data_IF_792162098927
#
_entry.id   IF_792162098927
#
_cell.length_a   1.000
_cell.length_b   1.000
_cell.length_c   1.000
_cell.angle_alpha   90.00
_cell.angle_beta   90.00
_cell.angle_gamma   90.00
#
_symmetry.space_group_name_H-M   'P 1'
#
loop_
_entity.id
_entity.type
_entity.pdbx_description
1 polymer ?
#
# COMPACT_ATOMS: atom_id res chain seq x y z
N UNK A 1 1.42 -24.62 22.02
CA UNK A 1 2.84 -25.11 21.23
C UNK A 1 3.43 -23.80 21.57
N UNK A 2 4.32 -22.88 22.78
CA UNK A 2 4.96 -21.72 23.02
C UNK A 2 5.73 -21.69 21.79
N UNK A 3 5.91 -20.83 20.98
CA UNK A 3 6.65 -20.46 19.89
C UNK A 3 7.84 -19.73 21.40
N UNK A 4 8.85 -20.14 21.38
CA UNK A 4 10.69 -19.93 21.51
C UNK A 4 10.70 -18.13 20.98
N UNK A 5 10.47 -17.68 21.43
CA UNK A 5 10.25 -15.94 21.77
C UNK A 5 11.59 -15.95 22.04
N UNK A 6 12.50 -15.20 21.09
CA UNK A 6 13.84 -15.00 20.85
C UNK A 6 14.45 -14.03 21.39
N UNK A 7 14.38 -14.21 22.74
CA UNK A 7 14.80 -13.68 24.03
C UNK A 7 15.27 -11.89 23.69
N UNK A 8 15.13 -11.51 23.01
CA UNK A 8 15.42 -9.90 22.61
C UNK A 8 15.44 -9.05 23.92
N UNK A 9 16.36 -8.96 24.95
CA UNK A 9 16.59 -8.12 26.20
C UNK A 9 15.52 -6.81 25.84
N UNK A 10 15.01 -6.27 25.06
CA UNK A 10 14.40 -5.38 24.47
C UNK A 10 13.20 -5.75 24.20
N UNK A 11 12.14 -4.73 24.97
CA UNK A 11 10.81 -5.02 24.73
C UNK A 11 10.18 -4.43 23.13
N UNK A 12 9.86 -5.10 22.38
CA UNK A 12 8.90 -4.97 20.66
C UNK A 12 8.11 -3.82 21.06
N UNK A 13 8.42 -2.78 20.17
CA UNK A 13 7.92 -1.47 19.90
C UNK A 13 6.16 -1.67 20.01
N UNK A 14 5.27 -0.55 20.06
CA UNK A 14 4.08 -0.63 20.37
C UNK A 14 3.47 -0.04 18.69
N UNK A 15 2.31 0.06 18.55
CA UNK A 15 1.75 0.48 17.64
C UNK A 15 1.34 1.75 17.46
N UNK A 16 1.56 2.53 18.46
CA UNK A 16 1.88 4.15 18.70
C UNK A 16 2.94 4.98 18.25
N UNK A 17 4.34 4.06 19.11
CA UNK A 17 5.61 4.65 18.78
C UNK A 17 5.80 4.13 17.14
N UNK A 18 5.48 2.72 16.88
CA UNK A 18 6.00 2.94 15.36
C UNK A 18 5.08 3.60 14.47
N UNK A 19 3.61 3.98 14.48
CA UNK A 19 3.31 4.91 13.54
C UNK A 19 3.77 6.33 13.93
N UNK A 20 4.15 7.00 14.91
CA UNK A 20 4.89 8.08 15.50
C UNK A 20 5.79 8.50 15.19
N UNK A 21 6.88 7.43 15.05
CA UNK A 21 8.06 6.72 14.09
C UNK A 21 8.00 7.54 12.35
N UNK A 22 7.00 6.51 11.87
CA UNK A 22 6.87 6.71 10.50
C UNK A 22 5.95 7.80 9.88
N UNK A 23 5.29 8.60 11.03
CA UNK A 23 4.36 10.07 11.15
C UNK A 23 5.73 11.40 10.76
N UNK A 24 6.67 11.67 11.52
CA UNK A 24 8.16 12.19 11.94
C UNK A 24 9.27 11.78 10.29
N UNK A 25 9.38 10.09 10.03
CA UNK A 25 9.91 10.17 8.40
C UNK A 25 9.22 11.00 7.64
N UNK A 26 8.04 10.66 7.56
CA UNK A 26 7.53 11.93 6.04
C UNK A 26 7.01 12.93 6.77
N UNK A 27 7.44 13.48 8.12
CA UNK A 27 7.35 14.90 7.88
C UNK A 27 8.85 15.28 7.65
N UNK A 28 10.14 14.62 7.54
CA UNK A 28 11.09 14.90 7.19
C UNK A 28 11.73 14.63 5.73
N UNK A 29 10.80 13.24 5.46
CA UNK A 29 11.25 13.26 3.72
C UNK A 29 10.56 14.22 3.31
N UNK A 30 9.12 14.85 3.65
CA UNK A 30 8.36 16.23 2.95
C UNK A 30 9.07 17.31 3.03
N UNK A 31 9.64 17.80 4.24
CA UNK A 31 10.59 18.68 4.24
C UNK A 31 11.98 19.42 3.22
N UNK A 32 12.10 17.81 3.08
CA UNK A 32 13.47 17.25 1.98
C UNK A 32 13.39 17.35 0.60
N UNK A 33 11.68 17.03 0.20
CA UNK A 33 11.19 16.85 -1.06
C UNK A 33 10.65 18.51 -1.23
N UNK A 34 10.26 19.40 -0.41
CA UNK A 34 10.18 21.16 -0.60
C UNK A 34 11.72 21.04 -0.68
N UNK A 35 12.63 21.17 -0.51
CA UNK A 35 13.87 22.05 -0.36
C UNK A 35 14.23 21.72 -1.80
N UNK A 36 14.70 20.48 -2.15
CA UNK A 36 14.72 19.86 -3.53
C UNK A 36 14.05 20.23 -4.66
N UNK A 37 12.84 20.23 -4.39
CA UNK A 37 11.66 21.26 -5.27
C UNK A 37 11.85 22.87 -5.26
N UNK A 38 12.20 23.31 -4.55
CA UNK A 38 12.63 24.46 -4.28
C UNK A 38 13.73 25.03 -5.15
N UNK A 39 14.93 24.32 -5.06
CA UNK A 39 16.11 24.28 -5.34
C UNK A 39 15.52 24.35 -7.08
N UNK A 40 15.32 23.02 -7.35
CA UNK A 40 15.00 22.38 -8.97
C UNK A 40 14.19 23.52 -9.47
N UNK A 41 13.22 24.29 -9.04
CA UNK A 41 12.69 25.49 -9.78
C UNK A 41 13.09 26.91 -9.68
N UNK A 42 14.31 26.53 -8.74
CA UNK A 42 15.43 28.23 -8.85
C UNK A 42 16.00 27.53 -9.84
N UNK A 43 16.94 26.54 -10.55
CA UNK A 43 17.26 26.15 -12.12
C UNK A 43 16.67 25.64 -12.97
N UNK A 44 15.51 25.11 -13.16
CA UNK A 44 14.61 24.55 -13.40
C UNK A 44 13.70 25.25 -14.35
N UNK A 45 12.75 26.23 -13.23
CA UNK A 45 11.80 26.91 -13.63
C UNK A 45 10.47 25.66 -13.02
N UNK A 46 9.76 26.57 -12.59
CA UNK A 46 8.38 26.05 -11.80
C UNK A 46 7.58 24.99 -12.82
N UNK A 47 7.58 25.32 -14.03
CA UNK A 47 6.54 24.32 -14.98
C UNK A 47 7.58 22.78 -15.15
N UNK A 48 8.82 23.00 -15.07
CA UNK A 48 9.55 21.27 -15.11
C UNK A 48 9.39 20.87 -13.76
N UNK A 49 9.88 21.60 -12.66
CA UNK A 49 9.16 21.03 -11.44
C UNK A 49 8.10 20.35 -11.34
N UNK A 50 7.10 21.05 -11.98
CA UNK A 50 5.73 20.37 -11.57
C UNK A 50 5.76 19.18 -12.58
N UNK A 51 6.07 19.31 -13.71
CA UNK A 51 6.25 17.87 -14.11
C UNK A 51 6.82 16.61 -13.84
N UNK A 52 7.89 16.79 -12.61
CA UNK A 52 8.94 16.36 -12.40
C UNK A 52 8.68 16.09 -10.82
N UNK A 53 7.26 16.22 -10.47
CA UNK A 53 7.26 16.47 -8.81
C UNK A 53 7.34 14.81 -8.34
N UNK A 54 6.46 13.44 -9.12
CA UNK A 54 7.20 12.29 -8.54
C UNK A 54 8.20 11.55 -8.27
N UNK A 55 8.97 12.36 -9.45
CA UNK A 55 10.44 12.18 -9.43
C UNK A 55 11.48 12.47 -8.02
N UNK A 56 10.97 14.01 -8.12
CA UNK A 56 11.56 14.74 -6.97
C UNK A 56 11.18 14.42 -5.59
N UNK A 57 10.10 13.66 -5.45
CA UNK A 57 9.52 13.35 -4.63
C UNK A 57 10.28 12.06 -3.97
N UNK A 58 10.78 11.09 -4.63
CA UNK A 58 10.95 9.82 -4.80
C UNK A 58 12.51 9.96 -4.57
N UNK A 59 13.37 10.86 -5.27
CA UNK A 59 14.69 11.50 -5.10
C UNK A 59 14.84 11.74 -3.66
N UNK A 60 14.19 12.54 -3.00
CA UNK A 60 13.86 13.07 -1.79
C UNK A 60 14.26 11.73 -0.60
N UNK A 61 12.93 11.10 -0.90
CA UNK A 61 12.96 10.18 -0.17
C UNK A 61 14.11 9.12 0.06
N UNK A 62 14.45 8.28 -1.39
CA UNK A 62 15.79 7.64 -1.89
C UNK A 62 17.06 7.91 -0.90
N UNK A 63 17.41 9.61 -1.29
CA UNK A 63 18.31 10.28 -0.32
C UNK A 63 18.40 10.31 0.81
N UNK A 64 17.44 10.65 1.98
CA UNK A 64 16.95 10.10 3.01
C UNK A 64 17.20 8.82 3.62
N UNK A 65 16.83 7.74 2.81
CA UNK A 65 16.58 6.59 3.22
C UNK A 65 17.97 5.75 2.74
N UNK A 66 19.01 6.46 1.98
CA UNK A 66 20.09 6.17 1.88
C UNK A 66 21.39 6.65 2.86
N UNK A 67 20.70 7.84 3.55
CA UNK A 67 21.86 8.02 4.55
C UNK A 67 21.76 7.77 5.44
N UNK A 68 20.34 7.20 5.86
CA UNK A 68 19.92 6.87 7.40
C UNK A 68 19.95 5.57 7.27
N UNK A 69 19.60 4.50 6.42
CA UNK A 69 19.02 3.16 6.54
C UNK A 69 20.25 2.08 5.90
N UNK A 70 20.42 2.79 4.69
CA UNK A 70 21.60 1.89 4.10
C UNK A 70 23.19 1.96 4.83
N UNK A 71 23.68 2.76 5.69
CA UNK A 71 24.64 2.32 6.42
C UNK A 71 24.40 1.78 7.58
N UNK A 72 23.01 1.53 8.08
CA UNK A 72 22.58 1.05 9.43
C UNK A 72 22.60 1.66 10.37
N UNK A 73 22.20 3.45 10.22
CA UNK A 73 22.14 3.83 11.53
C UNK A 73 20.63 4.46 11.49
N UNK A 74 20.05 4.53 12.25
CA UNK A 74 18.61 5.36 12.53
C UNK A 74 17.70 5.93 11.33
N UNK A 75 16.72 5.95 11.46
CA UNK A 75 16.18 6.99 10.66
C UNK A 75 15.74 8.19 12.22
N UNK A 76 15.61 9.34 11.45
CA UNK A 76 14.79 10.66 12.31
C UNK A 76 13.56 10.56 13.18
N UNK A 77 13.00 9.10 13.08
CA UNK A 77 11.37 8.71 13.40
C UNK A 77 12.18 7.77 14.28
N UNK A 78 12.61 7.40 13.81
CA UNK A 78 13.07 5.84 14.63
C UNK A 78 14.12 6.42 15.90
N UNK A 79 14.69 7.59 15.30
CA UNK A 79 15.76 7.82 16.87
C UNK A 79 14.78 8.83 17.77
N UNK A 80 13.78 9.04 17.11
CA UNK A 80 12.73 10.02 18.09
C UNK A 80 12.35 9.33 19.19
N UNK A 81 11.62 8.43 18.34
CA UNK A 81 10.78 7.08 19.04
C UNK A 81 11.71 6.19 19.98
N UNK A 82 13.04 6.26 19.90
CA UNK A 82 13.65 5.32 20.64
C UNK A 82 13.49 4.10 20.11
N UNK A 83 13.58 3.75 18.64
CA UNK A 83 13.62 2.86 18.30
C UNK A 83 14.34 1.89 17.49
N UNK A 84 14.68 0.99 17.41
CA UNK A 84 15.80 -0.01 15.99
C UNK A 84 14.94 -0.96 15.63
N UNK A 85 15.37 -0.93 14.35
CA UNK A 85 15.09 -1.89 13.46
C UNK A 85 15.97 -3.31 13.49
N UNK A 86 15.10 -4.23 13.75
CA UNK A 86 15.54 -5.83 13.94
C UNK A 86 15.17 -6.84 12.65
N UNK A 87 16.01 -8.12 12.51
CA UNK A 87 15.44 -8.81 11.68
C UNK A 87 14.79 -9.86 12.69
N UNK A 88 13.23 -10.27 12.66
CA UNK A 88 12.56 -11.08 13.37
C UNK A 88 13.10 -12.52 13.60
N UNK A 89 13.85 -12.95 12.58
CA UNK A 89 14.25 -13.96 12.49
C UNK A 89 15.42 -14.83 13.50
N UNK A 90 16.57 -13.90 13.63
CA UNK A 90 17.65 -14.03 14.23
C UNK A 90 17.51 -12.94 15.41
N UNK A 91 16.76 -12.04 15.81
CA UNK A 91 16.86 -10.92 16.47
C UNK A 91 17.89 -10.38 16.54
N UNK A 92 18.85 -9.89 15.51
CA UNK A 92 20.12 -9.32 14.67
C UNK A 92 19.82 -7.62 14.23
N UNK A 93 20.78 -7.31 14.10
CA UNK A 93 20.53 -6.26 13.58
C UNK A 93 20.31 -6.61 11.64
N UNK A 94 19.52 -6.06 10.98
CA UNK A 94 19.10 -6.53 9.91
C UNK A 94 21.18 -5.95 8.83
N UNK A 95 20.93 -7.00 8.49
CA UNK A 95 22.25 -7.01 7.02
C UNK A 95 22.15 -5.78 6.03
N UNK A 96 22.72 -5.55 5.38
CA UNK A 96 23.18 -4.28 4.14
C UNK A 96 21.42 -4.54 2.81
N UNK A 97 21.83 -5.96 2.65
CA UNK A 97 21.10 -6.60 1.71
C UNK A 97 19.10 -6.59 2.20
N UNK A 98 18.97 -6.83 3.44
CA UNK A 98 17.72 -6.25 3.90
C UNK A 98 17.29 -4.69 4.00
N UNK A 99 18.07 -4.28 4.56
CA UNK A 99 18.29 -2.73 4.11
C UNK A 99 18.25 -1.93 3.09
N UNK A 100 18.59 -2.46 1.97
CA UNK A 100 18.55 -2.37 0.63
C UNK A 100 17.28 -2.77 -0.04
N UNK A 101 17.32 -3.98 0.24
CA UNK A 101 15.68 -4.19 0.12
C UNK A 101 14.22 -3.99 0.27
N UNK A 102 14.28 -3.28 1.86
CA UNK A 102 12.98 -2.24 2.24
C UNK A 102 13.35 -1.12 1.46
N UNK A 103 14.39 -0.41 0.75
CA UNK A 103 14.30 1.09 0.36
C UNK A 103 13.63 0.63 -0.60
N UNK A 104 14.17 -0.35 -2.03
CA UNK A 104 13.79 -0.24 -2.73
C UNK A 104 12.15 -1.02 -2.74
N UNK A 105 11.78 -1.83 -1.60
CA UNK A 105 10.32 -2.01 -1.72
C UNK A 105 9.39 -1.23 -1.35
N UNK A 106 10.03 -0.27 -0.63
CA UNK A 106 9.12 0.60 -0.03
C UNK A 106 9.08 1.87 -0.80
N UNK A 107 10.44 2.11 -1.58
CA UNK A 107 10.37 3.47 -2.54
C UNK A 107 10.35 3.53 -3.93
N UNK A 108 11.41 2.33 -4.28
CA UNK A 108 11.64 2.40 -5.92
C UNK A 108 10.10 1.59 -6.66
N UNK A 109 9.86 0.33 -5.51
CA UNK A 109 8.76 -0.58 -6.28
C UNK A 109 7.56 0.62 -6.45
N UNK A 110 6.72 1.18 -5.68
CA UNK A 110 5.77 1.92 -5.91
C UNK A 110 5.96 3.11 -6.65
N UNK A 111 7.02 3.47 -6.82
CA UNK A 111 7.10 4.62 -8.16
C UNK A 111 7.18 3.81 -9.39
N UNK A 112 7.79 2.85 -9.34
CA UNK A 112 8.00 1.77 -10.87
C UNK A 112 6.68 1.49 -11.00
N UNK A 113 6.05 0.86 -10.04
CA UNK A 113 4.44 0.64 -10.15
C UNK A 113 3.41 1.67 -10.81
N UNK A 114 3.39 3.04 -9.98
CA UNK A 114 2.75 3.84 -10.67
C UNK A 114 3.10 4.51 -12.00
N UNK A 115 4.16 4.16 -12.74
CA UNK A 115 4.47 4.11 -14.02
C UNK A 115 4.32 3.74 -14.88
N UNK A 116 4.25 2.19 -14.22
CA UNK A 116 3.96 0.84 -15.52
C UNK A 116 2.48 0.49 -15.54
N UNK A 117 1.82 0.77 -14.10
CA UNK A 117 0.33 0.53 -14.25
C UNK A 117 -0.66 1.08 -14.84
N UNK A 118 -0.42 2.18 -15.33
CA UNK A 118 -1.53 3.03 -16.71
C UNK A 118 -1.45 1.80 -17.71
N UNK A 119 -0.08 1.47 -18.40
CA UNK A 119 0.45 0.95 -19.61
C UNK A 119 -0.10 -0.43 -19.70
N UNK A 120 0.14 -1.05 -18.13
CA UNK A 120 -0.76 -2.74 -18.05
C UNK A 120 -1.85 -2.22 -18.12
N UNK A 121 -2.73 -1.56 -17.64
CA UNK A 121 -4.02 -1.39 -17.76
C UNK A 121 -4.71 -1.08 -19.41
N UNK A 122 -4.00 -0.21 -19.89
CA UNK A 122 -4.41 -0.31 -20.94
C UNK A 122 -3.78 -1.38 -21.86
N UNK A 123 -3.31 -2.31 -21.74
CA UNK A 123 -2.71 -3.39 -22.33
C UNK A 123 -4.21 -4.45 -22.20
N UNK A 124 -4.16 -4.93 -20.65
CA UNK A 124 -5.31 -5.34 -20.42
C UNK A 124 -6.51 -5.13 -20.66
N UNK A 125 -7.14 -3.75 -21.07
CA UNK A 125 -8.09 -3.36 -21.54
C UNK A 125 -8.14 -3.46 -22.77
N UNK A 126 -7.29 -3.43 -23.89
CA UNK A 126 -7.34 -4.15 -25.26
C UNK A 126 -7.76 -5.78 -25.14
N UNK A 127 -7.19 -6.34 -24.40
CA UNK A 127 -7.42 -7.85 -24.14
C UNK A 127 -8.06 -8.14 -24.30
N UNK A 128 -8.90 -7.55 -22.72
CA UNK A 128 -10.45 -7.64 -22.61
C UNK A 128 -11.58 -6.97 -23.44
N UNK A 129 -11.12 -6.30 -24.02
CA UNK A 129 -11.86 -6.28 -24.97
C UNK A 129 -11.98 -6.91 -26.38
N UNK A 130 -11.04 -7.36 -26.93
CA UNK A 130 -10.78 -8.26 -27.88
C UNK A 130 -11.52 -9.68 -27.24
N UNK A 131 -11.40 -10.30 -25.88
CA UNK A 131 -12.19 -11.30 -25.43
C UNK A 131 -13.82 -10.95 -25.98
N UNK A 132 -13.99 -9.90 -25.36
CA UNK A 132 -15.53 -9.47 -25.51
C UNK A 132 -15.90 -9.75 -26.83
N UNK A 133 -15.15 -8.93 -27.76
CA UNK A 133 -16.25 -8.65 -28.76
C UNK A 133 -15.92 -10.14 -30.09
N UNK A 134 -14.74 -11.02 -29.29
CA UNK A 134 -14.72 -12.56 -29.87
C UNK A 134 -15.37 -13.29 -28.94
N UNK A 135 -16.46 -13.12 -28.01
CA UNK A 135 -17.48 -13.99 -27.31
C UNK A 135 -18.82 -13.03 -28.36
N UNK A 136 -18.90 -11.94 -28.55
CA UNK A 136 -20.11 -11.50 -28.69
C UNK A 136 -20.51 -11.91 -30.22
N UNK A 137 -19.19 -12.01 -31.33
CA UNK A 137 -19.46 -12.85 -32.68
C UNK A 137 -19.50 -14.64 -32.47
N UNK A 138 -19.67 -15.24 -31.52
CA UNK A 138 -19.41 -16.55 -31.24
C UNK A 138 -21.05 -16.60 -30.65
N UNK A 139 -22.08 -17.05 -31.46
CA UNK A 139 -23.63 -16.55 -31.21
C UNK A 139 -24.29 -17.82 -30.41
N UNK A 140 -23.49 -18.11 -29.01
CA UNK A 140 -23.93 -18.96 -28.51
C UNK A 140 -24.80 -18.70 -27.13
N UNK A 141 -25.80 -18.26 -27.40
CA UNK A 141 -26.86 -17.85 -26.42
C UNK A 141 -27.20 -18.09 -24.98
N UNK A 142 -26.29 -19.24 -24.24
CA UNK A 142 -26.33 -19.45 -22.92
C UNK A 142 -25.14 -19.61 -22.33
N UNK A 143 -23.86 -20.01 -22.25
CA UNK A 143 -22.80 -19.66 -21.94
C UNK A 143 -22.21 -18.51 -21.66
N UNK A 144 -22.61 -17.91 -23.50
CA UNK A 144 -21.65 -16.06 -23.59
C UNK A 144 -22.37 -14.86 -22.39
N UNK A 145 -23.32 -15.24 -21.71
CA UNK A 145 -24.03 -13.89 -21.09
C UNK A 145 -23.44 -14.38 -19.58
N UNK A 146 -23.14 -15.30 -19.26
CA UNK A 146 -22.14 -15.28 -17.81
C UNK A 146 -21.34 -14.82 -17.68
N UNK A 147 -20.14 -15.40 -18.45
CA UNK A 147 -18.93 -14.92 -19.19
C UNK A 147 -18.18 -13.54 -19.57
N UNK A 148 -19.26 -13.06 -21.01
CA UNK A 148 -19.49 -11.84 -20.74
C UNK A 148 -19.51 -10.74 -19.97
N UNK A 149 -20.35 -11.18 -19.41
CA UNK A 149 -20.91 -9.97 -17.89
C UNK A 149 -19.55 -10.13 -17.22
N UNK A 150 -19.41 -11.23 -17.11
CA UNK A 150 -18.02 -11.13 -15.85
C UNK A 150 -16.42 -10.52 -16.60
N UNK A 151 -16.52 -10.46 -17.80
CA UNK A 151 -15.26 -9.81 -18.51
C UNK A 151 -15.12 -8.32 -18.47
N UNK A 152 -16.75 -7.64 -19.11
CA UNK A 152 -17.32 -6.50 -18.85
C UNK A 152 -17.15 -6.23 -16.85
N UNK A 153 -17.60 -6.80 -16.31
CA UNK A 153 -17.48 -6.22 -14.73
C UNK A 153 -16.16 -6.34 -14.71
N UNK A 154 -15.06 -7.07 -14.92
CA UNK A 154 -13.53 -6.93 -14.81
C UNK A 154 -12.93 -5.80 -15.64
N UNK A 155 -12.97 -5.41 -17.18
CA UNK A 155 -12.96 -4.04 -17.44
C UNK A 155 -13.21 -3.10 -16.72
N UNK A 156 -14.93 -2.69 -16.58
CA UNK A 156 -15.19 -1.79 -15.57
C UNK A 156 -14.39 -1.57 -14.17
N UNK A 157 -14.54 -2.39 -13.60
CA UNK A 157 -13.91 -2.21 -11.77
C UNK A 157 -12.10 -2.51 -11.91
N UNK A 158 -11.17 -2.36 -13.38
CA UNK A 158 -10.36 -2.86 -13.71
C UNK A 158 -8.88 -2.04 -12.63
N UNK A 159 -9.95 -0.47 -13.04
CA UNK A 159 -8.93 0.89 -12.58
C UNK A 159 -8.86 0.44 -10.80
N UNK A 160 -10.07 0.00 -10.30
CA UNK A 160 -10.40 -0.21 -8.64
C UNK A 160 -9.60 -1.48 -8.30
N UNK A 161 -9.41 -2.28 -8.68
CA UNK A 161 -8.63 -3.35 -8.41
C UNK A 161 -7.11 -3.33 -8.39
N UNK A 162 -6.86 -2.49 -9.47
CA UNK A 162 -5.36 -2.08 -9.71
C UNK A 162 -4.74 -0.90 -8.74
N UNK A 163 -5.56 -0.38 -7.81
CA UNK A 163 -5.31 0.55 -7.19
C UNK A 163 -4.90 0.35 -6.22
N UNK A 164 -3.68 0.39 -5.31
CA UNK A 164 -3.10 -0.01 -4.36
C UNK A 164 -4.30 0.74 -3.01
N UNK A 165 -5.01 0.99 -3.19
CA UNK A 165 -5.45 2.00 -1.64
C UNK A 165 -6.50 0.72 -0.66
N UNK A 166 -7.38 -0.51 -1.68
CA UNK A 166 -7.88 -0.84 -0.75
C UNK A 166 -6.71 -1.98 -0.39
N UNK A 167 -5.72 -2.73 -0.72
CA UNK A 167 -4.80 -3.40 0.04
C UNK A 167 -3.98 -2.68 1.01
N UNK A 168 -3.49 -1.50 0.93
CA UNK A 168 -3.28 -0.95 2.17
C UNK A 168 -3.83 -0.86 3.39
N UNK A 169 -5.22 -0.60 2.93
CA UNK A 169 -6.60 -0.75 4.00
C UNK A 169 -6.05 -1.97 5.05
N UNK A 170 -5.95 -2.85 4.22
CA UNK A 170 -6.08 -4.63 4.82
C UNK A 170 -4.63 -4.87 5.64
N UNK A 171 -3.53 -4.25 4.57
CA UNK A 171 -2.20 -4.14 5.71
C UNK A 171 -2.73 -3.25 6.99
N UNK A 172 -3.33 -2.02 6.79
CA UNK A 172 -3.17 -1.26 7.97
C UNK A 172 -4.18 -1.97 9.20
N UNK A 173 -5.26 -2.79 8.84
CA UNK A 173 -6.04 -3.36 9.64
C UNK A 173 -5.44 -4.50 9.99
N UNK A 174 -4.59 -5.22 9.46
CA UNK A 174 -3.61 -6.37 10.02
C UNK A 174 -2.92 -6.09 10.87
N UNK A 175 -2.26 -4.67 10.75
CA UNK A 175 -1.33 -3.91 12.13
C UNK A 175 -2.14 -3.43 13.08
N UNK A 176 -3.39 -3.01 12.93
CA UNK A 176 -4.33 -2.78 13.93
C UNK A 176 -4.34 -3.67 15.45
N UNK A 177 -4.35 -4.98 14.97
CA UNK A 177 -4.42 -5.87 15.29
C UNK A 177 -3.40 -6.91 15.71
N UNK A 178 -2.49 -6.87 15.28
CA UNK A 178 -1.32 -7.25 15.25
C UNK A 178 -0.15 -6.65 15.79
N UNK A 179 -0.23 -5.35 16.11
CA UNK A 179 0.55 -4.45 16.13
C UNK A 179 2.09 -4.19 15.54
N UNK A 180 2.59 -4.87 14.72
CA UNK A 180 4.13 -5.52 14.36
C UNK A 180 4.34 -4.66 12.94
N UNK A 181 3.53 -4.57 12.21
CA UNK A 181 4.08 -4.44 10.50
C UNK A 181 2.99 -3.47 10.40
N UNK A 182 3.62 -1.83 10.12
CA UNK A 182 3.04 -0.87 9.64
C UNK A 182 2.47 -1.02 8.12
N UNK A 183 4.07 -1.55 7.49
CA UNK A 183 4.20 -1.41 6.19
C UNK A 183 4.24 -2.91 5.70
N UNK A 184 4.03 -2.68 4.48
CA UNK A 184 4.13 -4.14 3.76
C UNK A 184 5.46 -4.70 3.49
N UNK A 185 6.48 -3.60 3.40
CA UNK A 185 8.09 -3.82 2.37
C UNK A 185 8.08 -4.31 4.45
N UNK A 186 8.07 -4.09 5.31
CA UNK A 186 8.88 -4.29 6.49
C UNK A 186 8.19 -5.66 6.98
N UNK A 187 6.84 -6.42 6.51
CA UNK A 187 6.54 -7.76 6.74
C UNK A 187 7.21 -8.51 5.69
N UNK A 188 6.79 -8.23 4.88
CA UNK A 188 7.73 -8.92 3.67
C UNK A 188 9.46 -9.39 4.14
N UNK A 189 9.97 -8.23 4.11
CA UNK A 189 11.53 -8.57 4.93
C UNK A 189 11.52 -8.97 6.54
N UNK A 190 10.49 -9.02 7.15
CA UNK A 190 10.74 -9.75 8.70
C UNK A 190 11.25 -8.74 9.58
N UNK A 191 11.35 -7.38 9.29
CA UNK A 191 12.10 -6.06 9.85
C UNK A 191 10.92 -5.46 11.07
N UNK A 192 11.18 -5.89 12.65
CA UNK A 192 10.45 -5.36 13.27
C UNK A 192 11.45 -4.18 14.32
N UNK A 193 10.38 -3.64 14.76
CA UNK A 193 11.06 -2.75 15.79
C UNK A 193 10.89 -3.12 17.20
N UNK A 194 12.10 -2.84 18.29
CA UNK A 194 12.13 -2.79 19.51
C UNK A 194 12.83 -1.74 20.14
N UNK A 195 11.96 -1.42 21.09
CA UNK A 195 12.76 -0.05 22.06
C UNK A 195 14.34 -0.26 22.39
N UNK A 196 15.13 1.00 22.03
CA UNK A 196 16.61 0.92 22.84
C UNK A 196 16.69 1.25 24.38
N UNK A 197 15.24 1.80 24.66
CA UNK A 197 15.36 1.74 26.49
C UNK A 197 14.19 0.77 27.19
N UNK A 198 14.21 0.85 27.98
CA UNK A 198 13.11 0.20 29.39
C UNK A 198 12.05 1.55 29.09
N UNK A 199 10.69 0.74 28.85
CA UNK A 199 9.56 1.95 28.67
C UNK A 199 8.65 0.60 29.91
N UNK A 200 8.49 1.49 30.83
CA UNK A 200 6.81 1.26 31.67
C UNK A 200 5.87 0.80 31.29
N UNK A 201 5.19 -0.20 31.97
CA UNK A 201 3.78 -0.95 31.22
C UNK A 201 2.61 0.39 31.77
N UNK A 202 2.41 1.28 30.06
CA UNK A 202 1.81 2.28 30.44
C UNK A 202 0.09 1.30 30.20
N UNK A 203 -1.39 1.41 30.90
CA UNK A 203 -2.17 0.13 30.97
C UNK A 203 -2.64 1.34 29.23
N UNK A 204 -2.46 2.07 28.84
CA UNK A 204 -3.08 3.20 27.71
C UNK A 204 -2.73 2.79 26.20
N UNK A 205 -2.27 1.28 25.99
CA UNK A 205 -1.67 0.52 25.33
C UNK A 205 -2.95 0.20 24.34
N UNK A 206 -4.19 -0.20 24.97
CA UNK A 206 -5.66 -0.66 24.25
C UNK A 206 -6.73 -0.12 23.48
N UNK A 207 -5.84 1.03 22.76
CA UNK A 207 -6.73 2.11 22.52
C UNK A 207 -6.94 1.55 20.44
N UNK A 208 -5.82 0.74 20.12
CA UNK A 208 -5.73 0.99 19.35
C UNK A 208 -6.51 -0.28 18.51
N UNK A 209 -6.72 -1.33 18.59
CA UNK A 209 -7.42 -2.21 18.28
C UNK A 209 -8.94 -1.79 17.63
N UNK A 210 -9.70 -0.90 18.70
CA UNK A 210 -10.63 -0.26 18.44
C UNK A 210 -10.96 0.46 16.87
N UNK A 211 -9.48 1.41 16.99
CA UNK A 211 -9.35 1.78 15.20
C UNK A 211 -9.19 0.37 14.33
N UNK A 212 -8.99 -0.57 14.65
CA UNK A 212 -8.85 -1.85 13.92
C UNK A 212 -9.85 -2.15 13.60
N UNK A 213 -10.67 -2.40 14.58
CA UNK A 213 -12.33 -2.81 14.34
C UNK A 213 -13.20 -1.75 13.24
N UNK A 214 -12.76 -0.40 13.50
CA UNK A 214 -14.00 0.38 13.02
C UNK A 214 -13.11 0.43 11.65
N UNK A 215 -12.12 0.37 11.23
CA UNK A 215 -11.65 -0.05 9.98
C UNK A 215 -12.47 -1.20 9.52
N UNK A 216 -12.29 -1.70 9.96
CA UNK A 216 -12.81 -3.38 8.95
C UNK A 216 -14.12 -3.32 8.92
N UNK A 217 -15.25 -2.94 9.79
CA UNK A 217 -16.43 -2.57 9.72
C UNK A 217 -16.67 -1.06 8.70
N UNK A 218 -15.50 -0.36 8.46
CA UNK A 218 -15.91 0.12 7.24
C UNK A 218 -15.46 -0.35 5.99
N UNK A 219 -14.61 -1.03 5.71
CA UNK A 219 -14.06 -2.06 4.44
C UNK A 219 -15.50 -2.88 4.58
N UNK A 220 -15.60 -3.50 5.18
CA UNK A 220 -17.27 -4.43 5.15
C UNK A 220 -18.38 -3.66 4.29
N UNK A 221 -18.58 -2.61 4.92
CA UNK A 221 -19.34 -1.22 4.24
C UNK A 221 -19.19 -1.19 3.14
N UNK A 222 -18.22 -0.49 2.77
CA UNK A 222 -17.72 -0.16 1.38
C UNK A 222 -18.05 -1.55 0.81
N UNK A 223 -17.26 -2.80 1.00
CA UNK A 223 -17.31 -3.96 0.21
C UNK A 223 -18.68 -4.31 0.03
N UNK A 224 -19.64 -4.29 0.78
CA UNK A 224 -21.08 -4.28 0.36
C UNK A 224 -21.92 -3.03 0.05
N UNK A 225 -21.45 -2.43 0.00
CA UNK A 225 -21.99 -0.94 -0.90
C UNK A 225 -21.81 -1.39 -2.42
N UNK A 226 -20.04 -1.81 -2.52
CA UNK A 226 -19.70 -2.07 -4.04
C UNK A 226 -20.93 -3.23 -4.28
N UNK A 227 -20.98 -4.17 -3.60
CA UNK A 227 -21.63 -5.51 -4.54
C UNK A 227 -22.91 -4.83 -4.68
N UNK A 228 -23.29 -4.59 -3.73
CA UNK A 228 -25.10 -4.14 -4.08
C UNK A 228 -24.94 -2.92 -5.25
N UNK A 229 -24.38 -2.00 -5.40
CA UNK A 229 -24.08 -0.86 -6.28
C UNK A 229 -24.10 -2.07 -7.96
N UNK A 230 -23.22 -3.30 -8.00
CA UNK A 230 -22.67 -3.95 -9.24
C UNK A 230 -24.13 -4.57 -9.31
N UNK A 231 -24.85 -5.27 -8.59
CA UNK A 231 -25.71 -6.18 -8.83
C UNK A 231 -27.17 -5.35 -8.92
N UNK A 232 -27.16 -4.25 -8.86
CA UNK A 232 -28.11 -3.05 -8.88
C UNK A 232 -27.74 -2.89 -10.60
N UNK A 233 -26.69 -2.29 -10.83
CA UNK A 233 -26.29 -1.64 -12.01
C UNK A 233 -26.66 -2.80 -13.23
N UNK A 234 -26.50 -4.33 -12.96
CA UNK A 234 -26.55 -5.37 -13.84
C UNK A 234 -28.16 -6.06 -13.89
N UNK A 235 -28.99 -5.98 -12.54
CA UNK A 235 -30.19 -5.79 -12.94
C UNK A 235 -30.84 -5.25 -13.78
N UNK A 236 -30.60 -3.45 -14.19
CA UNK A 236 -30.89 -2.57 -14.49
C UNK A 236 -30.80 -3.13 -16.32
N UNK A 237 -29.01 -3.05 -16.70
CA UNK A 237 -28.87 -3.67 -17.63
C UNK A 237 -29.88 -4.85 -18.22
N UNK A 238 -29.65 -6.04 -17.56
CA UNK A 238 -30.48 -6.81 -17.66
C UNK A 238 -32.01 -7.08 -18.08
N UNK A 239 -32.63 -5.71 -17.43
CA UNK A 239 -34.20 -4.96 -17.48
C UNK A 239 -34.08 -4.49 -19.40
N UNK A 240 -33.35 -3.18 -19.37
CA UNK A 240 -32.93 -3.14 -20.48
C UNK A 240 -32.79 -3.53 -21.91
N UNK A 241 -31.89 -4.52 -21.53
CA UNK A 241 -31.71 -5.48 -23.07
C UNK A 241 -33.00 -6.29 -22.92
N UNK A 242 -33.74 -6.48 -21.80
CA UNK A 242 -35.23 -7.28 -22.66
C UNK A 242 -36.46 -6.38 -23.31
N UNK A 243 -35.81 -4.52 -22.54
CA UNK A 243 -37.16 -4.08 -23.65
C UNK A 243 -36.61 -3.30 -24.57
N UNK A 244 -35.67 -3.65 -25.47
CA UNK A 244 -35.49 -3.15 -26.80
C UNK A 244 -36.16 -4.57 -27.32
N UNK A 245 -37.53 -4.12 -28.26
CA UNK A 245 -37.92 -4.93 -29.33
C UNK A 245 -37.14 -5.51 -30.11
N UNK A 246 -37.07 -6.51 -30.80
CA UNK A 246 -36.48 -7.12 -32.05
C UNK A 246 -36.78 -6.47 -33.07
N UNK A 247 -36.38 -5.16 -33.79
CA UNK A 247 -36.50 -5.50 -35.16
C UNK A 247 -36.56 -5.86 -36.48
#
# INVERSE_FOLDING_TARGET
MASSESSSPYPFATAPDIIRAHQKDAYFTGHLTQIISDLHRRLRGARLTHARAPELQTAAALTYFALTTIPGNRTLGEEYCDLVQIDARDGKLPGIDRRAGYVVASILLPYVAARILPSLRARLRRLLQRRLEALRKRDDKSATGREARLWAYIDTHLSSFTTGAPFQAVILALFYFSGTYYQLSKRLLSLRYVFTRTVPDTPDRAGYELLGVLLVVQLTVQTYMHIRSTLSDSAVAAREARRVPLR
#
